data_IF_196583002600
#
_entry.id   IF_196583002600
#
_cell.length_a   1.000
_cell.length_b   1.000
_cell.length_c   1.000
_cell.angle_alpha   90.00
_cell.angle_beta   90.00
_cell.angle_gamma   90.00
#
_symmetry.space_group_name_H-M   'P 1'
#
loop_
_entity.id
_entity.type
_entity.pdbx_description
1 polymer ?
#
# COMPACT_ATOMS: atom_id res chain seq x y z
N UNK A 1 -11.80 -1.28 -9.96
CA UNK A 1 -10.88 -0.66 -8.64
C UNK A 1 -10.88 -1.52 -7.56
N UNK A 2 -9.49 -2.02 -7.25
CA UNK A 2 -8.82 -3.65 -6.10
C UNK A 2 -7.96 -2.66 -5.51
N UNK A 3 -8.30 -2.50 -4.00
CA UNK A 3 -6.65 -2.49 -3.35
C UNK A 3 -6.55 -3.89 -2.75
N UNK A 4 -5.20 -3.75 -2.36
CA UNK A 4 -3.91 -4.66 -2.72
C UNK A 4 -3.16 -3.98 -1.72
N UNK A 5 -3.24 -5.32 -0.15
CA UNK A 5 -2.30 -4.71 0.83
C UNK A 5 -1.12 -5.75 1.02
N UNK A 6 0.27 -5.73 1.73
CA UNK A 6 0.69 -6.24 2.07
C UNK A 6 1.54 -6.12 3.05
N UNK A 7 2.09 -7.32 3.91
CA UNK A 7 2.77 -6.86 5.44
C UNK A 7 4.57 -7.27 5.16
N UNK A 8 5.22 -6.59 5.87
CA UNK A 8 6.38 -6.70 6.13
C UNK A 8 7.33 -5.57 7.10
N UNK A 9 8.80 -5.79 6.97
CA UNK A 9 9.12 -5.05 8.17
C UNK A 9 9.25 -3.79 7.02
N UNK A 10 9.56 -2.62 7.52
CA UNK A 10 9.58 -1.25 7.05
C UNK A 10 10.57 -1.07 5.95
N UNK A 11 11.73 -1.73 6.28
CA UNK A 11 13.17 -1.55 5.33
C UNK A 11 12.37 -2.50 3.94
N UNK A 12 12.00 -3.11 3.94
CA UNK A 12 11.39 -4.41 2.98
C UNK A 12 10.68 -3.73 1.81
N UNK A 13 9.46 -3.12 2.52
CA UNK A 13 8.44 -2.10 1.80
C UNK A 13 8.47 -0.78 1.04
N UNK A 14 9.64 -0.43 2.26
CA UNK A 14 9.96 0.87 1.98
C UNK A 14 10.82 0.62 -0.28
N UNK A 15 11.35 -0.51 -0.17
CA UNK A 15 12.39 -0.56 -1.26
C UNK A 15 11.37 -1.20 -2.35
N UNK A 16 10.28 -2.01 -1.79
CA UNK A 16 9.73 -1.73 -3.08
C UNK A 16 9.22 -0.36 -3.84
N UNK A 17 8.13 0.51 -2.42
CA UNK A 17 7.74 1.78 -3.14
C UNK A 17 9.06 2.91 -3.83
N UNK A 18 10.40 2.79 -3.23
CA UNK A 18 11.25 2.86 -3.95
C UNK A 18 11.53 2.80 -5.75
N UNK A 19 11.49 1.42 -5.62
CA UNK A 19 11.19 0.80 -7.36
C UNK A 19 10.53 0.94 -7.86
N UNK A 20 9.22 1.56 -7.01
CA UNK A 20 8.31 1.55 -8.51
C UNK A 20 7.18 2.80 -8.02
N UNK A 21 8.21 4.03 -8.02
CA UNK A 21 7.83 5.31 -8.00
C UNK A 21 6.74 5.80 -9.02
N UNK A 22 6.20 5.19 -10.27
CA UNK A 22 5.13 5.18 -11.33
C UNK A 22 4.04 5.00 -10.21
N UNK A 23 3.96 4.04 -9.18
CA UNK A 23 2.76 3.79 -8.55
C UNK A 23 2.24 4.21 -7.53
N UNK A 24 1.53 4.58 -6.83
CA UNK A 24 0.48 5.31 -5.91
C UNK A 24 0.61 4.49 -4.57
N UNK A 25 1.89 4.20 -4.32
CA UNK A 25 2.10 3.52 -2.75
C UNK A 25 2.28 4.11 -1.50
N UNK A 26 1.41 3.46 -0.83
CA UNK A 26 1.41 3.88 0.66
C UNK A 26 1.78 3.15 1.83
N UNK A 27 3.16 3.34 2.52
CA UNK A 27 3.15 2.60 3.38
C UNK A 27 3.37 3.09 5.13
N UNK A 28 2.49 2.35 5.99
CA UNK A 28 2.31 2.71 7.17
C UNK A 28 3.41 1.93 8.08
N UNK A 29 3.78 2.31 9.30
CA UNK A 29 4.11 1.42 10.23
C UNK A 29 3.85 1.47 11.34
N UNK A 30 3.01 -0.20 12.04
CA UNK A 30 2.24 0.01 13.24
C UNK A 30 3.90 -0.62 14.34
N UNK A 31 3.62 -1.35 15.35
CA UNK A 31 4.58 -1.70 16.09
C UNK A 31 5.34 -2.90 16.17
N UNK A 32 4.34 -4.36 15.34
CA UNK A 32 4.93 -5.56 15.12
C UNK A 32 5.18 -5.44 13.40
N UNK A 33 4.49 -4.75 12.61
CA UNK A 33 4.60 -5.14 11.27
C UNK A 33 4.32 -3.03 10.58
N UNK A 34 5.12 -3.10 9.54
CA UNK A 34 4.47 -2.33 8.08
C UNK A 34 3.45 -3.00 7.62
N UNK A 35 2.77 -2.21 7.01
CA UNK A 35 2.12 -2.34 5.48
C UNK A 35 2.69 -1.10 4.70
N UNK A 36 1.96 -2.14 3.37
CA UNK A 36 2.14 -1.25 1.84
C UNK A 36 0.98 -1.60 1.01
N UNK A 37 0.31 -0.58 0.82
CA UNK A 37 -0.79 -0.13 -0.07
C UNK A 37 -0.73 0.27 -0.86
N UNK A 38 -1.88 -0.51 -1.97
CA UNK A 38 -1.67 0.29 -3.46
C UNK A 38 -3.63 0.29 -4.07
N UNK A 39 -4.16 1.58 -3.99
CA UNK A 39 -5.45 1.59 -4.88
C UNK A 39 -5.38 1.45 -6.08
N UNK A 40 -5.63 0.41 -7.29
CA UNK A 40 -5.34 0.35 -8.70
C UNK A 40 -6.17 -0.33 -9.41
N UNK A 41 -6.44 0.38 -10.67
CA UNK A 41 -7.16 -0.73 -11.73
C UNK A 41 -6.18 -1.37 -12.42
N UNK A 42 -5.03 -1.45 -12.33
CA UNK A 42 -3.89 -2.28 -12.91
C UNK A 42 -3.58 -3.63 -11.98
N UNK A 43 -2.99 -4.56 -12.65
CA UNK A 43 -1.94 -5.49 -11.74
C UNK A 43 -1.46 -5.28 -10.40
N UNK A 44 -1.03 -5.84 -9.24
CA UNK A 44 -0.30 -5.38 -8.11
C UNK A 44 1.12 -5.81 -8.92
N UNK A 45 2.00 -5.35 -8.16
CA UNK A 45 3.31 -5.50 -7.88
C UNK A 45 3.18 -6.37 -6.86
N UNK A 46 2.97 -6.51 -5.73
CA UNK A 46 3.00 -7.48 -4.40
C UNK A 46 3.14 -9.23 -5.32
N UNK A 47 3.97 -9.90 -4.53
CA UNK A 47 3.92 -11.28 -4.56
C UNK A 47 2.91 -11.87 -3.92
N UNK A 48 2.84 -11.34 -2.59
CA UNK A 48 1.38 -12.29 -1.80
C UNK A 48 0.62 -11.17 -1.02
N UNK A 49 -0.31 -10.61 -1.97
CA UNK A 49 -1.45 -9.50 -1.66
C UNK A 49 -2.34 -10.46 -0.92
N UNK A 50 -2.90 -9.43 0.09
CA UNK A 50 -4.38 -9.66 0.41
C UNK A 50 -5.16 -8.67 -1.03
N UNK A 51 -5.96 -8.72 -1.76
CA UNK A 51 -6.83 -8.38 -2.27
C UNK A 51 -8.35 -8.06 -2.61
N UNK A 52 -8.66 -6.73 -2.32
CA UNK A 52 -10.02 -6.21 -1.66
C UNK A 52 -11.04 -5.45 -3.07
N UNK A 53 -12.03 -5.98 -3.39
CA UNK A 53 -12.84 -5.28 -4.26
C UNK A 53 -13.24 -3.95 -3.43
N UNK A 54 -13.04 -2.78 -4.04
CA UNK A 54 -13.43 -1.33 -3.47
C UNK A 54 -15.18 -1.30 -4.02
N UNK A 55 -15.66 -1.06 -2.96
CA UNK A 55 -17.41 -1.05 -3.12
C UNK A 55 -18.03 0.24 -2.96
N UNK A 56 -17.62 1.32 -1.69
CA UNK A 56 -16.87 2.58 -1.99
C UNK A 56 -16.07 3.17 -1.70
N UNK A 57 -16.14 4.40 -2.05
CA UNK A 57 -14.62 4.78 -1.57
C UNK A 57 -14.91 6.69 -1.40
N UNK A 58 -14.90 7.85 -0.47
CA UNK A 58 -14.62 8.96 -0.58
C UNK A 58 -13.44 9.67 0.24
N UNK A 59 -12.71 10.82 -0.50
CA UNK A 59 -11.96 11.08 -0.16
C UNK A 59 -10.28 10.61 -1.58
N UNK A 60 -9.36 10.82 -1.08
CA UNK A 60 -8.16 10.32 -1.23
C UNK A 60 -7.45 9.64 0.22
N UNK A 61 -6.51 8.71 -0.69
CA UNK A 61 -5.85 8.38 0.44
C UNK A 61 -4.06 9.10 0.49
N UNK A 62 -3.42 9.37 1.59
CA UNK A 62 -2.29 10.05 1.15
C UNK A 62 -1.69 9.42 2.19
N UNK A 63 0.04 9.75 2.18
CA UNK A 63 1.24 9.31 3.26
C UNK A 63 0.63 10.49 4.39
N UNK A 64 0.37 11.93 3.89
CA UNK A 64 0.39 12.46 5.14
C UNK A 64 -0.71 12.48 6.58
N UNK A 65 -2.06 11.50 5.73
CA UNK A 65 -2.98 10.85 6.53
C UNK A 65 -2.97 10.70 7.86
N UNK A 66 -1.73 10.35 7.45
CA UNK A 66 -1.61 9.38 8.95
C UNK A 66 -0.31 10.09 9.63
N UNK A 67 -0.32 10.79 10.72
CA UNK A 67 1.23 10.93 11.43
C UNK A 67 0.58 10.50 12.89
N UNK A 68 1.83 9.19 13.01
CA UNK A 68 1.87 8.59 14.42
C UNK A 68 2.68 9.43 15.32
#
# INVERSE_FOLDING_TARGET
MKLYTTYGTYNYLHQIQLNHTDRNLLIFSGDDQSILMEETTKETIFQQPNHYRVLSRSGELSSNDFLA
#
